data_IF_310581914170
#
_entry.id   IF_310581914170
#
_cell.length_a   1.000
_cell.length_b   1.000
_cell.length_c   1.000
_cell.angle_alpha   90.00
_cell.angle_beta   90.00
_cell.angle_gamma   90.00
#
_symmetry.space_group_name_H-M   'P 1'
#
loop_
_entity.id
_entity.type
_entity.pdbx_description
1 polymer ?
#
# COMPACT_ATOMS: atom_id res chain seq x y z
N UNK A 1 28.60 21.87 -5.12
CA UNK A 1 28.35 20.33 -6.14
C UNK A 1 27.61 19.71 -5.29
N UNK A 2 26.27 19.57 -5.28
CA UNK A 2 25.36 18.61 -4.28
C UNK A 2 24.84 17.52 -5.15
N UNK A 3 25.80 16.61 -4.42
CA UNK A 3 25.77 15.27 -5.47
C UNK A 3 25.82 14.18 -4.11
N UNK A 4 24.62 13.35 -4.02
CA UNK A 4 24.62 12.52 -3.01
C UNK A 4 22.79 12.32 -2.15
N UNK A 5 22.07 12.04 -3.24
CA UNK A 5 20.59 11.97 -3.35
C UNK A 5 21.20 9.90 -3.70
N UNK A 6 20.88 9.85 -2.33
CA UNK A 6 21.20 8.23 -2.33
C UNK A 6 20.06 7.68 -2.60
N UNK A 7 19.86 7.19 -3.95
CA UNK A 7 18.29 6.88 -4.93
C UNK A 7 18.00 4.59 -4.24
N UNK A 8 19.00 4.98 -3.54
CA UNK A 8 18.55 3.25 -2.84
C UNK A 8 18.39 3.19 -1.74
N UNK A 9 18.01 4.36 -1.16
CA UNK A 9 17.04 4.11 0.36
C UNK A 9 15.38 4.78 -0.04
N UNK A 10 14.97 3.81 -1.11
CA UNK A 10 13.30 3.74 -1.50
C UNK A 10 12.79 3.64 0.33
N UNK A 11 12.73 4.54 0.71
CA UNK A 11 11.76 5.02 2.20
C UNK A 11 11.01 3.81 2.01
N UNK A 12 11.31 3.06 3.16
CA UNK A 12 10.08 2.13 2.86
C UNK A 12 8.72 2.68 3.73
N UNK A 13 8.72 3.92 4.33
CA UNK A 13 7.32 4.55 3.96
C UNK A 13 6.85 5.27 2.70
N UNK A 14 7.97 5.65 2.13
CA UNK A 14 7.19 6.35 0.46
C UNK A 14 6.82 5.07 -0.38
N UNK A 15 7.23 3.68 -0.21
CA UNK A 15 6.86 2.36 -0.86
C UNK A 15 5.50 1.99 -0.12
N UNK A 16 5.72 1.85 0.94
CA UNK A 16 4.12 1.69 1.61
C UNK A 16 3.00 2.45 0.84
N UNK A 17 3.32 4.09 0.85
CA UNK A 17 2.06 4.79 0.11
C UNK A 17 2.01 4.67 -1.02
N UNK A 18 3.31 4.60 -1.99
CA UNK A 18 2.42 4.16 -3.72
C UNK A 18 1.89 2.64 -3.46
N UNK A 19 2.37 1.38 -2.29
CA UNK A 19 1.39 -0.08 -2.47
C UNK A 19 -0.10 0.84 -2.03
N UNK A 20 -0.66 1.83 -1.38
CA UNK A 20 -1.73 1.92 -0.51
C UNK A 20 -2.22 2.54 -1.66
N UNK A 21 -1.76 3.64 -2.53
CA UNK A 21 -2.43 4.57 -3.54
C UNK A 21 -2.62 3.68 -4.23
N UNK A 22 -2.17 2.89 -4.96
CA UNK A 22 -2.02 1.82 -6.06
C UNK A 22 -3.53 0.66 -5.98
N UNK A 23 -3.67 0.83 -4.18
CA UNK A 23 -4.45 -0.28 -3.93
C UNK A 23 -6.34 0.42 -4.16
N UNK A 24 -5.86 1.78 -3.85
CA UNK A 24 -7.26 2.52 -3.76
C UNK A 24 -7.88 2.47 -5.25
N UNK A 25 -6.79 2.88 -6.38
CA UNK A 25 -6.60 3.27 -7.27
C UNK A 25 -7.42 1.77 -7.91
N UNK A 26 -7.06 0.49 -7.80
CA UNK A 26 -7.73 -0.87 -7.87
C UNK A 26 -8.95 -1.33 -7.68
N UNK A 27 -8.85 -0.94 -6.54
CA UNK A 27 -9.67 -1.16 -5.96
C UNK A 27 -11.45 -0.14 -6.21
N UNK A 28 -10.79 0.88 -6.61
CA UNK A 28 -12.02 1.90 -7.39
C UNK A 28 -12.62 1.19 -8.72
N UNK A 29 -11.20 0.69 -9.11
CA UNK A 29 -11.78 -0.21 -10.31
C UNK A 29 -12.18 -1.25 -10.63
N UNK A 30 -12.61 -1.46 -9.37
CA UNK A 30 -13.35 -2.88 -8.96
C UNK A 30 -11.96 -4.01 -8.65
N UNK A 31 -11.00 -4.11 -8.96
CA UNK A 31 -10.28 -5.23 -8.72
C UNK A 31 -9.76 -5.91 -7.58
N UNK A 32 -10.56 -6.50 -6.49
CA UNK A 32 -10.92 -6.07 -5.05
C UNK A 32 -9.35 -7.76 -4.81
N UNK A 33 -9.42 -8.55 -5.37
CA UNK A 33 -7.73 -9.36 -5.19
C UNK A 33 -6.32 -8.33 -5.19
N UNK A 34 -6.51 -7.73 -6.58
CA UNK A 34 -5.20 -6.91 -6.34
C UNK A 34 -5.27 -5.92 -5.49
N UNK A 35 -6.27 -5.25 -5.69
CA UNK A 35 -5.94 -4.23 -4.61
C UNK A 35 -5.82 -4.63 -2.88
N UNK A 36 -6.54 -5.97 -2.33
CA UNK A 36 -5.80 -7.17 -1.15
C UNK A 36 -4.34 -7.01 -1.47
N UNK A 37 -3.78 -7.60 -2.62
CA UNK A 37 -2.38 -7.48 -2.83
C UNK A 37 -1.33 -6.38 -2.54
N UNK A 38 -2.44 -5.22 -3.17
CA UNK A 38 -1.69 -3.49 -2.44
C UNK A 38 -1.71 -3.73 -1.14
N UNK A 39 -2.22 -3.65 -0.92
CA UNK A 39 -3.09 -3.31 0.94
C UNK A 39 -2.09 -4.10 1.91
N UNK A 40 -1.65 -5.39 1.63
CA UNK A 40 -0.82 -6.41 2.38
C UNK A 40 0.23 -5.79 2.14
N UNK A 41 0.68 -5.79 0.90
CA UNK A 41 1.97 -5.02 0.42
C UNK A 41 2.73 -3.87 1.32
N UNK A 42 1.73 -2.93 1.22
CA UNK A 42 1.78 -1.72 2.33
C UNK A 42 2.16 -1.77 3.78
N UNK A 43 1.04 -3.02 4.10
CA UNK A 43 1.55 -3.36 5.76
C UNK A 43 2.80 -3.87 6.06
N UNK A 44 2.95 -4.53 4.40
CA UNK A 44 4.44 -5.32 4.84
C UNK A 44 5.38 -4.48 5.17
N UNK A 45 5.10 -3.11 4.35
CA UNK A 45 6.35 -2.50 4.41
C UNK A 45 6.08 -1.27 5.53
N UNK A 46 5.18 -1.09 5.79
CA UNK A 46 5.09 0.04 7.18
C UNK A 46 3.87 -1.06 7.90
N UNK A 47 4.21 -1.79 8.76
CA UNK A 47 3.24 -2.51 9.96
C UNK A 47 2.57 -1.16 10.62
N UNK A 48 2.88 0.09 11.14
CA UNK A 48 2.39 1.56 11.53
C UNK A 48 1.51 2.19 10.68
N UNK A 49 1.13 1.76 9.46
CA UNK A 49 0.57 2.53 8.90
C UNK A 49 -0.88 2.20 8.74
N UNK A 50 -1.53 2.90 9.82
CA UNK A 50 -3.38 2.50 10.28
C UNK A 50 -3.72 2.68 9.18
N UNK A 51 -4.14 3.37 8.23
CA UNK A 51 -4.78 3.48 6.75
C UNK A 51 -4.54 2.68 6.28
N UNK A 52 -3.38 1.62 5.69
CA UNK A 52 -3.10 -0.25 5.22
C UNK A 52 -4.05 -0.66 5.88
N UNK A 53 -3.91 -1.21 7.13
CA UNK A 53 -4.54 -1.73 8.09
C UNK A 53 -6.23 -1.51 7.90
N UNK A 54 -6.77 -0.18 8.41
CA UNK A 54 -8.56 -0.30 7.87
C UNK A 54 -8.56 -0.68 6.51
N UNK A 55 -7.71 -0.38 5.14
CA UNK A 55 -8.06 -0.35 4.14
C UNK A 55 -8.03 -2.19 3.94
N UNK A 56 -7.27 -2.81 4.73
CA UNK A 56 -7.20 -4.48 4.65
C UNK A 56 -8.83 -4.82 4.88
N UNK A 57 -8.89 -4.18 6.13
CA UNK A 57 -10.47 -4.45 6.91
C UNK A 57 -11.67 -4.60 5.99
N UNK A 58 -12.09 -3.40 5.30
CA UNK A 58 -12.72 -2.83 4.51
C UNK A 58 -12.31 -3.69 3.38
N UNK A 59 -11.50 -3.89 2.53
CA UNK A 59 -11.19 -5.20 1.34
C UNK A 59 -11.74 -6.83 2.13
N UNK A 60 -11.00 -6.74 2.86
CA UNK A 60 -12.06 -8.36 3.78
C UNK A 60 -13.17 -8.33 3.60
N UNK A 61 -13.93 -7.52 3.88
CA UNK A 61 -15.35 -7.35 4.22
C UNK A 61 -16.32 -7.01 2.35
N UNK A 62 -15.18 -6.51 2.08
CA UNK A 62 -15.86 -6.48 0.17
C UNK A 62 -16.14 -8.05 -0.50
N UNK A 63 -14.69 -8.28 0.10
CA UNK A 63 -14.53 -10.20 -0.77
C UNK A 63 -15.34 -10.98 0.14
N UNK A 64 -15.89 -10.76 1.39
CA UNK A 64 -17.22 -11.99 2.03
C UNK A 64 -15.91 -12.83 3.19
N UNK A 65 -14.92 -12.10 3.28
CA UNK A 65 -13.72 -12.66 4.24
C UNK A 65 -14.44 -12.65 6.13
#
# INVERSE_FOLDING_TARGET
>A
MHIGHNQDDIDHESLAMRHLSEGIIKEKAGYLHEALNEYMLANVLDPGLEIAQTKLIEINQKLGF
#
